data_IF_204615155810
#
_entry.id   IF_204615155810
#
_cell.length_a   1.000
_cell.length_b   1.000
_cell.length_c   1.000
_cell.angle_alpha   90.00
_cell.angle_beta   90.00
_cell.angle_gamma   90.00
#
_symmetry.space_group_name_H-M   'P 1'
#
loop_
_entity.id
_entity.type
_entity.pdbx_description
1 polymer ?
#
# COMPACT_ATOMS: atom_id res chain seq x y z
N UNK A 1 -3.41 -10.49 5.49
CA UNK A 1 -3.05 -9.89 4.22
C UNK A 1 -3.58 -8.40 3.95
N UNK A 2 -2.99 -7.56 2.99
CA UNK A 2 -3.57 -5.95 2.93
C UNK A 2 -3.06 -6.31 1.20
N UNK A 3 -3.99 -5.56 0.49
CA UNK A 3 -4.10 -5.82 -0.96
C UNK A 3 -4.52 -4.27 -1.47
N UNK A 4 -3.63 -3.72 -1.64
CA UNK A 4 -3.06 -2.50 -2.62
C UNK A 4 -4.26 -1.85 -3.45
N UNK A 5 -3.67 -2.47 -4.73
CA UNK A 5 -4.57 -2.89 -5.93
C UNK A 5 -5.93 -3.21 -5.74
N UNK A 6 -5.69 -4.13 -5.21
CA UNK A 6 -7.12 -4.55 -4.78
C UNK A 6 -8.22 -3.81 -4.61
N UNK A 7 -7.92 -3.25 -2.97
CA UNK A 7 -8.49 -1.92 -2.71
C UNK A 7 -8.53 -0.67 -3.56
N UNK A 8 -7.59 -0.57 -4.16
CA UNK A 8 -7.81 0.99 -5.10
C UNK A 8 -8.23 0.83 -6.66
N UNK A 9 -8.72 -0.45 -7.10
CA UNK A 9 -9.32 -1.26 -7.69
C UNK A 9 -11.02 -1.01 -7.38
N UNK A 10 -11.63 -0.69 -6.20
CA UNK A 10 -12.78 -0.97 -5.66
C UNK A 10 -13.32 0.63 -5.36
N UNK A 11 -12.19 1.11 -4.76
CA UNK A 11 -12.60 2.69 -3.91
C UNK A 11 -11.83 3.88 -4.34
N UNK A 12 -10.52 3.77 -5.60
CA UNK A 12 -9.53 4.38 -5.98
C UNK A 12 -8.67 4.88 -4.79
N UNK A 13 -7.29 4.96 -5.36
CA UNK A 13 -6.09 4.50 -5.03
C UNK A 13 -6.08 5.46 -3.53
N UNK A 14 -6.28 7.03 -3.35
CA UNK A 14 -6.19 7.71 -2.25
C UNK A 14 -7.21 7.09 -1.31
N UNK A 15 -8.41 6.32 -1.07
CA UNK A 15 -9.87 6.29 -0.12
C UNK A 15 -8.93 4.85 0.13
N UNK A 16 -8.59 3.79 -0.56
CA UNK A 16 -8.08 2.64 -0.46
C UNK A 16 -6.63 2.76 0.64
N UNK A 17 -5.72 4.13 0.52
CA UNK A 17 -4.71 4.12 1.34
C UNK A 17 -4.50 4.46 2.70
N UNK A 18 -5.75 5.12 2.59
CA UNK A 18 -6.02 5.82 4.01
C UNK A 18 -6.93 4.78 4.63
N UNK A 19 -8.21 4.10 3.98
CA UNK A 19 -8.59 2.65 4.77
C UNK A 19 -8.00 2.07 5.35
N UNK A 20 -6.61 1.47 4.90
CA UNK A 20 -5.79 0.40 4.69
C UNK A 20 -5.04 0.83 6.16
N UNK A 21 -4.90 2.54 6.30
CA UNK A 21 -4.02 3.23 7.24
C UNK A 21 -4.39 2.74 8.66
N UNK A 22 -6.15 3.49 8.55
CA UNK A 22 -7.03 3.00 9.55
C UNK A 22 -7.18 1.33 10.00
N UNK A 23 -6.99 0.33 9.00
CA UNK A 23 -7.80 -0.62 9.07
C UNK A 23 -6.27 -0.93 10.06
N UNK A 24 -5.15 -0.69 9.99
CA UNK A 24 -3.85 -1.75 10.20
C UNK A 24 -3.92 -1.35 11.97
N UNK A 25 -4.01 0.34 11.86
CA UNK A 25 -4.28 0.78 13.74
C UNK A 25 -4.88 -0.08 14.66
N UNK A 26 -6.29 -0.43 13.79
CA UNK A 26 -7.38 -0.83 14.80
C UNK A 26 -7.59 -2.80 15.10
N UNK A 27 -6.39 -3.16 13.70
CA UNK A 27 -5.99 -4.85 13.78
C UNK A 27 -4.57 -4.73 14.91
N UNK A 28 -3.65 -3.79 15.03
CA UNK A 28 -2.86 -3.78 16.12
C UNK A 28 -3.52 -3.47 17.36
N UNK A 29 -4.83 -2.86 17.83
CA UNK A 29 -5.53 -2.50 18.74
C UNK A 29 -6.06 -3.93 19.39
N UNK A 30 -6.65 -4.74 18.70
CA UNK A 30 -7.16 -5.69 18.51
C UNK A 30 -6.18 -6.77 18.74
N UNK A 31 -4.96 -7.09 18.09
CA UNK A 31 -4.19 -7.83 18.52
C UNK A 31 -3.27 -7.69 19.94
N UNK A 32 -3.01 -6.93 20.51
CA UNK A 32 -2.68 -5.90 21.63
C UNK A 32 -3.45 -6.84 22.13
N UNK A 33 -5.21 -6.18 22.34
CA UNK A 33 -6.18 -7.02 23.57
C UNK A 33 -6.25 -8.05 23.74
N UNK A 34 -5.95 -8.93 22.97
CA UNK A 34 -5.87 -10.17 23.06
C UNK A 34 -4.54 -10.65 23.22
N UNK A 35 -3.52 -10.41 23.09
CA UNK A 35 -1.77 -10.86 23.17
C UNK A 35 -1.27 -11.70 21.76
N UNK A 36 -1.99 -11.25 21.10
CA UNK A 36 -1.51 -12.08 19.98
C UNK A 36 -0.56 -10.60 19.30
N UNK A 37 0.82 -12.23 18.29
CA UNK A 37 1.43 -11.09 17.55
C UNK A 37 1.35 -11.12 16.74
N UNK A 38 0.76 -10.04 15.82
CA UNK A 38 0.43 -9.66 14.49
C UNK A 38 1.23 -9.27 13.30
N UNK A 39 1.36 -10.17 12.01
CA UNK A 39 2.26 -9.70 11.32
C UNK A 39 1.24 -9.34 9.90
N UNK A 40 1.56 -8.36 9.38
CA UNK A 40 1.27 -7.88 8.20
C UNK A 40 1.76 -7.97 7.32
N UNK A 41 1.12 -9.06 6.00
CA UNK A 41 1.51 -9.27 4.94
C UNK A 41 1.04 -8.29 3.43
N UNK A 42 1.79 -7.60 3.26
CA UNK A 42 1.57 -6.88 1.72
C UNK A 42 1.77 -7.21 0.94
N UNK A 43 0.46 -6.64 0.75
CA UNK A 43 0.76 -7.75 -0.81
C UNK A 43 1.03 -6.84 -2.01
N UNK A 44 0.89 -6.84 -3.32
CA UNK A 44 1.07 -5.81 -4.75
C UNK A 44 0.36 -4.47 -4.79
N UNK A 45 1.04 -3.68 -4.86
CA UNK A 45 0.11 -2.60 -6.03
C UNK A 45 0.94 -1.37 -4.83
N UNK A 46 1.38 -1.63 -3.26
CA UNK A 46 1.23 -0.50 -2.42
C UNK A 46 2.90 -0.09 -2.13
N UNK A 47 2.62 1.05 -1.99
CA UNK A 47 4.44 2.02 -2.22
C UNK A 47 5.39 1.00 -1.48
N UNK A 48 5.18 -0.01 -0.46
CA UNK A 48 6.13 -1.11 -0.06
C UNK A 48 6.94 -1.46 -0.90
N UNK A 49 6.13 -2.44 -2.23
CA UNK A 49 6.29 -2.95 -2.89
C UNK A 49 6.52 -3.12 -4.43
N UNK A 50 6.42 -1.41 -4.61
CA UNK A 50 6.30 -1.20 -5.76
C UNK A 50 7.83 -0.11 -6.56
N UNK A 51 8.37 0.25 -5.49
CA UNK A 51 9.76 1.04 -5.44
C UNK A 51 9.15 2.52 -6.09
N UNK A 52 7.52 2.83 -6.30
CA UNK A 52 7.22 3.91 -6.59
C UNK A 52 7.71 5.15 -5.58
N UNK A 53 8.06 5.33 -4.50
CA UNK A 53 8.86 6.02 -3.68
C UNK A 53 10.15 5.44 -3.04
N UNK A 54 10.79 5.81 -1.93
CA UNK A 54 11.92 4.93 -1.31
C UNK A 54 11.06 4.15 -0.56
N UNK A 55 11.67 2.82 -0.77
CA UNK A 55 10.67 1.76 0.08
C UNK A 55 11.11 1.97 1.53
N UNK A 56 12.40 2.30 1.67
CA UNK A 56 12.54 2.78 2.93
C UNK A 56 11.85 3.62 3.71
N UNK A 57 11.11 4.90 3.24
CA UNK A 57 10.19 5.82 3.70
C UNK A 57 9.05 5.00 3.58
N UNK A 58 8.49 4.36 2.56
CA UNK A 58 7.21 4.03 2.73
C UNK A 58 7.51 2.77 3.79
N UNK A 59 8.11 1.69 4.49
CA UNK A 59 8.27 1.01 6.08
C UNK A 59 8.23 1.96 7.12
N UNK A 60 9.18 2.61 7.05
CA UNK A 60 8.91 4.01 8.15
C UNK A 60 7.18 4.96 8.32
N UNK A 61 6.69 4.68 7.09
CA UNK A 61 5.48 5.58 6.84
C UNK A 61 4.11 4.47 7.38
N UNK A 62 4.86 3.25 8.43
CA UNK A 62 3.50 2.30 8.10
C UNK A 62 2.79 2.47 9.81
N UNK A 63 1.44 2.90 9.94
CA UNK A 63 1.21 2.72 11.42
C UNK A 63 2.57 2.71 12.22
N UNK A 64 2.09 3.57 13.55
CA UNK A 64 3.19 2.66 15.07
C UNK A 64 2.13 1.16 15.23
N UNK A 65 3.54 0.91 15.93
CA UNK A 65 3.17 -0.67 16.30
C UNK A 65 2.56 -1.85 15.23
N UNK A 66 2.26 -1.49 13.74
CA UNK A 66 2.41 -2.51 12.83
C UNK A 66 3.71 -3.82 12.42
N UNK A 67 4.37 -3.01 12.84
CA UNK A 67 6.00 -4.09 11.92
C UNK A 67 6.36 -4.75 13.14
N UNK A 68 6.77 -4.46 14.63
CA UNK A 68 7.08 -5.16 15.58
C UNK A 68 8.15 -6.07 14.99
N UNK A 69 8.90 -5.51 14.45
CA UNK A 69 10.18 -6.71 13.68
C UNK A 69 10.28 -7.61 12.54
N UNK A 70 8.68 -7.21 11.97
CA UNK A 70 8.64 -8.78 11.10
C UNK A 70 8.13 -8.15 10.20
N UNK A 71 8.42 -7.86 8.96
CA UNK A 71 8.16 -7.24 7.18
C UNK A 71 7.52 -8.18 6.34
N UNK A 72 6.59 -8.71 5.98
CA UNK A 72 6.73 -9.27 5.21
C UNK A 72 6.02 -8.59 4.20
N UNK A 73 6.67 -8.61 2.67
CA UNK A 73 6.34 -7.60 1.55
C UNK A 73 6.10 -8.57 0.37
N UNK A 74 5.39 -8.15 -0.60
CA UNK A 74 5.38 -9.12 -2.06
C UNK A 74 6.68 -8.38 -3.14
N UNK A 75 7.51 -9.16 -3.57
CA UNK A 75 8.50 -8.43 -4.16
C UNK A 75 7.67 -8.40 -5.39
N UNK A 76 7.68 -7.29 -6.63
CA UNK A 76 6.50 -8.06 -7.61
C UNK A 76 7.64 -8.24 -8.78
N UNK A 77 7.00 -9.07 -9.80
CA UNK A 77 8.23 -9.81 -10.40
C UNK A 77 8.53 -8.45 -11.62
N UNK A 78 7.96 -7.34 -11.75
CA UNK A 78 8.76 -6.39 -12.51
C UNK A 78 9.24 -5.04 -12.05
N UNK A 79 9.54 -6.04 -10.91
CA UNK A 79 10.53 -5.41 -9.95
C UNK A 79 12.06 -5.66 -9.42
N UNK A 80 11.74 -7.51 -9.72
CA UNK A 80 12.74 -8.36 -8.98
C UNK A 80 14.24 -8.10 -9.87
N UNK A 81 14.18 -7.71 -10.82
CA UNK A 81 15.51 -7.71 -11.48
C UNK A 81 16.64 -6.38 -10.81
N UNK A 82 15.21 -5.36 -10.96
CA UNK A 82 16.20 -4.03 -10.56
C UNK A 82 16.22 -4.14 -8.79
N UNK A 83 15.72 -4.98 -8.28
CA UNK A 83 15.82 -5.24 -6.36
C UNK A 83 16.68 -5.95 -6.50
N UNK A 84 17.57 -7.22 -6.79
CA UNK A 84 18.18 -8.40 -7.22
C UNK A 84 19.12 -8.76 -8.14
N UNK A 85 19.01 -8.35 -8.92
CA UNK A 85 19.58 -8.90 -10.35
C UNK A 85 21.12 -8.44 -10.14
N UNK A 86 21.23 -7.47 -9.56
CA UNK A 86 22.90 -6.85 -9.40
C UNK A 86 23.24 -7.04 -7.85
N UNK A 87 24.42 -7.28 -7.92
CA UNK A 87 24.71 -7.66 -6.26
C UNK A 87 25.11 -6.91 -5.81
N UNK A 88 25.00 -5.59 -6.05
CA UNK A 88 25.08 -4.33 -5.41
C UNK A 88 23.57 -3.61 -5.20
N UNK A 89 22.90 -3.98 -6.02
CA UNK A 89 21.06 -3.63 -5.89
C UNK A 89 20.64 -4.36 -4.38
N UNK A 90 21.30 -5.70 -4.92
CA UNK A 90 20.42 -6.96 -4.15
C UNK A 90 21.30 -6.07 -2.85
N UNK A 91 22.29 -6.36 -2.27
CA UNK A 91 23.03 -6.03 -0.93
C UNK A 91 21.80 -4.30 -0.29
N UNK A 92 21.57 -3.28 -1.45
CA UNK A 92 21.06 -2.76 -0.59
C UNK A 92 19.65 -2.11 -0.98
N UNK A 93 19.04 -3.48 -1.32
CA UNK A 93 17.71 -3.96 -1.14
C UNK A 93 17.40 -4.66 0.69
N UNK A 94 18.41 -5.10 0.94
CA UNK A 94 18.29 -6.14 1.56
C UNK A 94 18.90 -5.10 3.11
N UNK A 95 19.72 -4.58 2.99
CA UNK A 95 20.32 -3.24 3.96
C UNK A 95 18.74 -2.26 4.05
N UNK A 96 18.04 -1.85 2.98
CA UNK A 96 16.86 -0.87 3.37
C UNK A 96 16.08 -1.53 3.84
N UNK A 97 15.52 -2.79 3.78
CA UNK A 97 14.51 -3.49 4.20
C UNK A 97 14.67 -3.64 5.90
N UNK A 98 15.99 -4.14 6.18
CA UNK A 98 16.46 -4.36 7.68
C UNK A 98 16.75 -3.10 8.41
N UNK A 99 17.25 -1.62 7.83
CA UNK A 99 17.01 -0.88 8.51
C UNK A 99 16.14 -0.25 8.87
N UNK A 100 15.30 -0.04 7.72
CA UNK A 100 13.45 0.19 8.09
C UNK A 100 12.61 -0.39 8.74
N UNK A 101 12.75 -1.42 8.51
CA UNK A 101 12.21 -2.69 9.75
C UNK A 101 12.85 -2.57 11.20
N UNK A 102 13.59 -2.62 11.46
CA UNK A 102 14.17 -2.05 12.75
C UNK A 102 14.13 -0.83 13.35
N UNK A 103 14.32 0.18 12.76
CA UNK A 103 14.12 1.76 12.53
C UNK A 103 12.62 2.06 13.29
N UNK A 104 11.82 1.36 12.58
CA UNK A 104 10.21 1.84 12.81
C UNK A 104 9.88 1.22 14.02
N UNK A 105 10.22 0.06 14.27
CA UNK A 105 10.11 -0.33 15.75
C UNK A 105 10.46 0.34 17.01
N UNK A 106 11.56 1.24 17.00
CA UNK A 106 11.96 1.90 17.95
C UNK A 106 11.68 3.12 17.64
N UNK A 107 11.52 3.78 16.40
CA UNK A 107 11.87 4.88 16.22
C UNK A 107 10.06 5.34 15.31
N UNK A 108 8.84 4.81 15.84
CA UNK A 108 7.14 4.87 14.92
C UNK A 108 7.24 6.28 14.89
N UNK A 109 6.76 6.83 13.83
CA UNK A 109 6.00 7.89 13.59
C UNK A 109 5.38 8.84 14.03
N UNK A 110 4.88 9.43 13.83
CA UNK A 110 3.97 10.88 14.75
C UNK A 110 2.58 10.39 13.97
N UNK A 111 2.12 10.04 15.42
CA UNK A 111 0.73 9.91 14.73
C UNK A 111 -0.13 10.69 14.02
N UNK A 112 -0.98 10.91 12.92
CA UNK A 112 -1.42 12.11 12.34
C UNK A 112 -2.64 12.76 13.35
N UNK A 113 -2.49 14.35 13.36
CA UNK A 113 -3.47 15.00 14.21
C UNK A 113 -4.91 14.70 13.90
N UNK A 114 -5.71 15.11 14.96
CA UNK A 114 -6.86 15.50 14.53
C UNK A 114 -7.90 15.93 13.44
N UNK A 115 -7.12 16.88 12.93
CA UNK A 115 -7.85 17.46 11.89
C UNK A 115 -7.37 16.61 10.61
N UNK A 116 -5.66 16.50 10.62
CA UNK A 116 -5.76 15.58 9.22
C UNK A 116 -6.74 14.30 9.65
N UNK A 117 -6.96 13.52 10.27
CA UNK A 117 -7.77 12.59 9.87
C UNK A 117 -9.11 12.97 9.69
N UNK A 118 -10.11 13.65 10.15
CA UNK A 118 -10.77 14.50 9.85
C UNK A 118 -11.36 14.95 8.55
N UNK A 119 -10.01 15.51 7.63
CA UNK A 119 -9.48 15.96 6.09
C UNK A 119 -9.26 14.71 5.45
N UNK A 120 -8.76 13.49 5.92
CA UNK A 120 -8.35 12.40 5.40
C UNK A 120 -9.93 11.48 4.89
N UNK A 121 -10.60 11.80 5.93
CA UNK A 121 -12.04 10.93 5.47
C UNK A 121 -12.64 11.78 4.75
N UNK A 122 -12.70 13.11 4.90
CA UNK A 122 -13.88 13.91 3.60
C UNK A 122 -13.01 13.61 2.23
N UNK A 123 -12.00 13.48 2.38
CA UNK A 123 -10.75 13.57 0.75
C UNK A 123 -11.09 12.43 0.53
N UNK A 124 -11.27 11.27 1.29
CA UNK A 124 -11.68 9.82 0.75
C UNK A 124 -12.86 9.57 0.59
N UNK A 125 -14.16 10.32 1.03
CA UNK A 125 -15.59 10.14 0.31
C UNK A 125 -15.66 10.69 -1.23
N UNK A 126 -14.90 12.13 -1.21
CA UNK A 126 -14.90 12.84 -2.62
C UNK A 126 -14.27 12.20 -3.78
N UNK A 127 -13.27 11.32 -3.30
CA UNK A 127 -12.38 10.88 -4.05
C UNK A 127 -12.78 9.24 -4.59
N UNK A 128 -13.53 8.55 -3.65
CA UNK A 128 -14.32 7.35 -3.79
C UNK A 128 -15.59 7.78 -4.84
N UNK A 129 -16.01 8.96 -4.53
CA UNK A 129 -17.05 9.07 -5.59
C UNK A 129 -16.87 9.22 -6.79
N UNK A 130 -15.74 10.24 -7.32
CA UNK A 130 -14.99 11.20 -8.59
C UNK A 130 -14.67 9.68 -8.74
N UNK A 131 -13.71 9.01 -8.32
CA UNK A 131 -13.56 7.29 -9.17
C UNK A 131 -14.40 6.49 -9.62
N UNK A 132 -15.76 6.13 -8.72
CA UNK A 132 -16.62 5.36 -8.95
C UNK A 132 -17.66 6.26 -10.47
N UNK A 133 -17.62 7.29 -9.91
CA UNK A 133 -18.50 8.01 -11.48
C UNK A 133 -18.16 7.71 -12.25
N UNK A 134 -16.52 7.60 -12.86
CA UNK A 134 -15.81 6.99 -14.05
C UNK A 134 -15.97 6.00 -14.34
N UNK A 135 -15.18 5.27 -12.99
CA UNK A 135 -15.28 3.56 -13.48
C UNK A 135 -16.01 2.81 -13.53
N UNK A 136 -17.33 2.84 -12.54
CA UNK A 136 -17.99 2.05 -12.62
C UNK A 136 -19.83 2.76 -13.02
N UNK A 137 -19.72 4.01 -13.28
CA UNK A 137 -21.02 4.86 -13.17
C UNK A 137 -21.28 5.53 -15.15
N UNK A 138 -19.97 5.44 -15.39
CA UNK A 138 -20.04 5.89 -16.49
C UNK A 138 -20.32 4.94 -17.57
N UNK A 139 -21.75 4.88 -18.99
CA UNK A 139 -21.81 3.72 -19.37
C UNK A 139 -20.83 3.42 -20.26
N UNK A 140 -20.26 4.79 -21.16
CA UNK A 140 -19.38 4.16 -21.76
C UNK A 140 -17.75 3.67 -21.64
N UNK A 141 -17.57 3.36 -20.22
CA UNK A 141 -15.65 3.58 -19.65
C UNK A 141 -15.48 2.26 -20.24
N UNK A 142 -16.60 1.38 -20.23
CA UNK A 142 -15.82 -0.44 -20.02
C UNK A 142 -15.68 0.16 -22.05
N UNK A 143 -16.22 0.29 -22.80
CA UNK A 143 -16.13 0.74 -24.57
C UNK A 143 -14.81 1.33 -24.59
N UNK A 144 -14.64 2.57 -23.93
CA UNK A 144 -13.43 3.33 -24.23
C UNK A 144 -12.56 2.70 -23.68
N UNK A 145 -12.09 2.12 -22.46
CA UNK A 145 -10.82 1.29 -21.66
C UNK A 145 -10.63 0.90 -22.80
N UNK A 146 -11.15 -0.36 -23.15
CA UNK A 146 -11.04 -1.55 -24.32
C UNK A 146 -10.26 -1.08 -25.59
N UNK A 147 -10.83 0.28 -25.97
CA UNK A 147 -10.33 0.61 -27.12
C UNK A 147 -9.16 1.43 -27.65
N UNK A 148 -8.58 2.36 -25.98
CA UNK A 148 -7.31 3.44 -25.52
C UNK A 148 -6.19 2.20 -25.22
N UNK A 149 -6.77 1.16 -24.38
CA UNK A 149 -5.60 0.22 -23.78
C UNK A 149 -5.82 -1.50 -24.54
N UNK A 150 -4.28 -1.94 -24.58
CA UNK A 150 -3.94 -3.62 -25.33
C UNK A 150 -4.69 -4.69 -24.38
N UNK A 151 -6.05 -4.21 -23.33
CA UNK A 151 -6.30 -4.92 -22.93
C UNK A 151 -6.84 -6.26 -23.71
N UNK A 152 -7.72 -5.60 -25.00
CA UNK A 152 -8.34 -6.87 -25.91
C UNK A 152 -7.01 -6.74 -27.26
N UNK A 153 -6.15 -6.47 -26.82
CA UNK A 153 -4.65 -6.86 -28.09
C UNK A 153 -4.22 -8.70 -28.25
N UNK A 154 -4.43 -9.55 -27.04
CA UNK A 154 -4.53 -10.42 -26.74
C UNK A 154 -4.20 -11.61 -27.99
N UNK A 155 -5.29 -11.42 -28.91
CA UNK A 155 -5.39 -12.18 -30.29
C UNK A 155 -5.15 -11.34 -31.62
N UNK A 156 -3.75 -11.22 -32.17
CA UNK A 156 -3.57 -11.39 -33.57
C UNK A 156 -2.32 -11.92 -33.45
#
# INVERSE_FOLDING_TARGET
>A
MIGYSDSGKDAGRLSAAWQLYKTQEELVKVAKEFGVKLTMFHGRGGTVGRGGGPTHLAILSQPPDTIHGQLRVTVQGEVIEQSFGEEHLCFRTLQRFTAATLEHGMHPPVSPKPEWRVLMDEMAVIATEEYRSVVFKEPRFVEYFRLVSSLTNTLA
#
